data_IF_803354506297
#
_entry.id   IF_803354506297
#
_cell.length_a   1.000
_cell.length_b   1.000
_cell.length_c   1.000
_cell.angle_alpha   90.00
_cell.angle_beta   90.00
_cell.angle_gamma   90.00
#
_symmetry.space_group_name_H-M   'P 1'
#
loop_
_entity.id
_entity.type
_entity.pdbx_description
1 polymer ?
#
# COMPACT_ATOMS: atom_id res chain seq x y z
N UNK A 1 -20.09 -9.78 -7.18
CA UNK A 1 -20.70 -10.41 -8.10
C UNK A 1 -19.59 -11.73 -7.93
N UNK A 2 -19.15 -11.99 -6.39
CA UNK A 2 -18.71 -13.11 -6.12
C UNK A 2 -19.52 -14.12 -5.35
N UNK A 3 -19.87 -15.37 -6.15
CA UNK A 3 -20.61 -16.04 -5.67
C UNK A 3 -19.65 -17.18 -4.85
N UNK A 4 -18.82 -17.31 -4.59
CA UNK A 4 -18.08 -18.03 -4.03
C UNK A 4 -16.34 -18.18 -4.05
N UNK A 5 -15.46 -18.04 -3.14
CA UNK A 5 -13.87 -18.07 -3.05
C UNK A 5 -13.38 -19.25 -2.80
N UNK A 6 -13.11 -20.22 -3.80
CA UNK A 6 -12.35 -20.92 -3.04
C UNK A 6 -11.03 -21.33 -3.34
N UNK A 7 -10.23 -21.35 -1.53
CA UNK A 7 -8.88 -21.13 -1.68
C UNK A 7 -7.72 -22.23 -1.41
N UNK A 8 -7.30 -22.93 -2.60
CA UNK A 8 -6.24 -24.03 -2.44
C UNK A 8 -5.15 -23.83 -2.04
N UNK A 9 -4.06 -24.74 -1.17
CA UNK A 9 -2.95 -24.24 -0.14
C UNK A 9 -2.10 -24.98 -0.72
N UNK A 10 -2.23 -25.83 -1.36
CA UNK A 10 -1.15 -27.32 -1.83
C UNK A 10 -1.75 -27.14 -3.16
N UNK A 11 -0.79 -27.18 -4.03
CA UNK A 11 -0.71 -27.66 -5.69
C UNK A 11 -1.66 -28.75 -5.94
N UNK A 12 -3.10 -28.76 -6.76
CA UNK A 12 -3.79 -29.39 -7.25
C UNK A 12 -3.65 -29.74 -8.68
N UNK A 13 -3.21 -30.92 -9.30
CA UNK A 13 -2.41 -31.08 -10.42
C UNK A 13 -3.90 -30.79 -11.56
N UNK A 14 -4.93 -29.92 -11.38
CA UNK A 14 -5.96 -29.89 -11.94
C UNK A 14 -5.98 -28.25 -12.02
N UNK A 15 -5.63 -27.62 -10.86
CA UNK A 15 -5.30 -26.02 -11.54
C UNK A 15 -4.21 -25.60 -11.67
N UNK A 16 -4.31 -24.70 -12.77
CA UNK A 16 -3.20 -23.43 -13.44
C UNK A 16 -2.42 -22.99 -12.39
N UNK A 17 -0.89 -23.27 -12.37
CA UNK A 17 0.04 -22.99 -11.32
C UNK A 17 0.37 -21.21 -11.83
N UNK A 18 -0.36 -20.27 -11.03
CA UNK A 18 0.08 -19.08 -11.28
C UNK A 18 0.36 -18.38 -10.40
N UNK A 19 0.42 -19.05 -8.63
CA UNK A 19 1.10 -18.60 -7.51
C UNK A 19 1.68 -19.35 -6.72
N UNK A 20 3.01 -19.35 -6.48
CA UNK A 20 3.86 -19.92 -5.38
C UNK A 20 3.61 -20.41 -4.36
N UNK A 21 2.04 -19.71 -4.04
CA UNK A 21 1.82 -19.25 -2.18
C UNK A 21 0.19 -20.40 -1.92
N UNK A 22 -0.56 -20.00 -3.60
CA UNK A 22 -2.01 -20.60 -3.42
C UNK A 22 -2.58 -19.80 -4.57
N UNK A 23 -3.59 -20.79 -5.01
CA UNK A 23 -4.55 -20.60 -6.01
C UNK A 23 -5.91 -20.12 -5.39
N UNK A 24 -6.35 -18.97 -6.24
CA UNK A 24 -7.76 -18.34 -5.48
C UNK A 24 -8.67 -18.84 -6.72
N UNK A 25 -9.61 -19.21 -6.75
CA UNK A 25 -10.60 -19.59 -7.49
C UNK A 25 -11.71 -18.39 -7.31
N UNK A 26 -12.27 -17.85 -7.78
CA UNK A 26 -13.31 -16.50 -7.42
C UNK A 26 -14.55 -17.40 -8.95
N UNK A 27 -15.64 -17.77 -8.73
CA UNK A 27 -16.50 -17.99 -8.96
C UNK A 27 -18.02 -17.01 -9.39
N UNK A 28 -17.77 -16.42 -10.79
CA UNK A 28 -19.08 -15.18 -10.50
C UNK A 28 -20.08 -16.05 -10.75
N UNK A 29 -21.26 -14.81 -9.86
CA UNK A 29 -22.53 -14.90 -10.33
C UNK A 29 -23.31 -15.84 -11.35
N UNK A 30 -24.14 -17.06 -11.13
CA UNK A 30 -25.22 -17.06 -12.83
C UNK A 30 -26.03 -16.73 -12.22
N UNK A 31 -26.78 -16.03 -13.40
CA UNK A 31 -28.18 -15.37 -13.24
C UNK A 31 -29.19 -16.61 -13.00
N UNK A 32 -29.20 -17.93 -13.73
CA UNK A 32 -30.18 -18.57 -13.88
C UNK A 32 -30.00 -19.39 -12.70
N UNK A 33 -29.21 -19.93 -12.10
CA UNK A 33 -28.91 -20.53 -10.58
C UNK A 33 -29.72 -19.21 -9.69
N UNK A 34 -29.85 -18.60 -9.40
CA UNK A 34 -30.31 -17.37 -8.83
C UNK A 34 -32.07 -17.50 -8.64
N UNK A 35 -32.54 -16.27 -7.80
CA UNK A 35 -34.14 -16.34 -7.89
C UNK A 35 -34.75 -15.87 -8.82
N UNK A 36 -35.71 -15.99 -9.81
CA UNK A 36 -35.79 -15.37 -10.49
C UNK A 36 -36.99 -14.10 -10.03
N UNK A 37 -37.14 -12.90 -10.99
CA UNK A 37 -37.73 -11.90 -11.02
C UNK A 37 -36.51 -10.77 -11.31
N UNK A 38 -36.72 -9.72 -10.45
CA UNK A 38 -35.65 -8.59 -10.30
C UNK A 38 -34.73 -8.69 -8.63
N UNK A 39 -33.48 -8.86 -8.32
CA UNK A 39 -33.22 -8.43 -6.89
C UNK A 39 -32.03 -7.22 -7.11
N UNK A 40 -31.63 -6.79 -6.06
CA UNK A 40 -31.14 -5.74 -5.76
C UNK A 40 -30.58 -5.18 -4.46
N UNK A 41 -29.15 -5.16 -4.21
CA UNK A 41 -28.20 -5.20 -3.07
C UNK A 41 -27.35 -4.21 -3.35
N UNK A 42 -27.39 -3.26 -2.33
CA UNK A 42 -26.12 -2.52 -2.20
C UNK A 42 -25.49 -2.02 -1.01
N UNK A 43 -24.66 -1.77 -0.83
CA UNK A 43 -23.74 -1.38 -0.03
C UNK A 43 -23.25 0.20 0.21
N UNK A 44 -22.95 0.84 1.35
CA UNK A 44 -22.25 2.11 1.52
C UNK A 44 -21.95 2.38 2.71
N UNK A 45 -20.28 2.54 2.76
CA UNK A 45 -19.63 2.92 4.05
C UNK A 45 -18.63 4.00 3.67
N UNK A 46 -18.28 4.12 4.61
CA UNK A 46 -16.80 5.51 4.51
C UNK A 46 -15.92 4.59 6.20
N UNK A 47 -14.46 5.54 5.53
CA UNK A 47 -12.92 5.48 6.46
C UNK A 47 -12.60 6.79 6.48
N UNK A 48 -13.51 7.86 7.49
CA UNK A 48 -12.71 8.77 7.91
C UNK A 48 -10.60 8.50 8.15
N UNK A 49 -10.45 9.30 7.82
CA UNK A 49 -9.09 9.58 8.10
C UNK A 49 -8.27 10.60 9.27
N UNK A 50 -7.96 10.35 9.93
CA UNK A 50 -7.86 11.61 11.17
C UNK A 50 -6.72 12.50 10.65
N UNK A 51 -5.23 11.94 10.24
CA UNK A 51 -4.38 12.59 9.94
C UNK A 51 -4.44 13.15 8.62
N UNK A 52 -5.13 12.97 7.46
CA UNK A 52 -5.53 13.14 6.32
C UNK A 52 -6.54 14.32 6.58
N UNK A 53 -8.24 14.11 7.56
CA UNK A 53 -9.09 14.83 7.70
C UNK A 53 -10.29 14.96 6.33
N UNK A 54 -9.73 13.62 6.39
CA UNK A 54 -10.43 13.24 4.72
C UNK A 54 -11.24 11.90 5.09
N UNK A 55 -12.27 12.26 4.26
CA UNK A 55 -13.38 10.58 4.40
C UNK A 55 -13.41 10.03 3.12
N UNK A 56 -13.10 8.77 3.25
CA UNK A 56 -12.78 7.85 2.32
C UNK A 56 -14.39 7.10 1.83
N UNK A 57 -15.22 7.19 1.07
CA UNK A 57 -15.98 6.49 0.42
C UNK A 57 -15.81 5.15 -0.27
N UNK A 58 -16.93 4.19 0.34
CA UNK A 58 -16.45 2.55 -0.10
C UNK A 58 -17.96 2.67 -0.46
N UNK A 59 -18.58 1.92 -1.90
CA UNK A 59 -19.89 1.92 -2.62
C UNK A 59 -19.81 0.73 -3.01
N UNK A 60 -20.89 -0.14 -2.90
CA UNK A 60 -21.07 -1.06 -3.99
C UNK A 60 -22.51 -1.71 -3.91
N UNK A 61 -22.74 -2.38 -5.35
CA UNK A 61 -24.40 -2.59 -5.56
C UNK A 61 -24.20 -3.95 -6.54
N UNK A 62 -24.74 -4.77 -6.16
CA UNK A 62 -25.37 -5.97 -7.93
C UNK A 62 -26.75 -6.11 -7.77
N UNK A 63 -26.67 -5.99 -9.12
CA UNK A 63 -28.46 -6.17 -9.57
C UNK A 63 -28.84 -7.36 -10.36
N UNK A 64 -29.93 -8.09 -10.00
CA UNK A 64 -29.71 -9.30 -11.38
C UNK A 64 -31.27 -9.13 -11.51
N UNK A 65 -31.81 -9.69 -12.93
CA UNK A 65 -32.73 -10.10 -13.36
C UNK A 65 -32.95 -11.37 -14.13
N UNK A 66 -33.63 -12.45 -13.61
CA UNK A 66 -34.14 -13.31 -14.27
C UNK A 66 -35.42 -13.70 -14.67
N UNK A 67 -35.34 -14.46 -16.22
CA UNK A 67 -37.10 -14.60 -16.39
C UNK A 67 -37.94 -15.53 -15.63
N UNK A 68 -38.85 -15.93 -15.14
CA UNK A 68 -39.75 -16.79 -14.12
C UNK A 68 -39.76 -18.38 -15.20
N UNK A 69 -39.28 -18.45 -16.04
CA UNK A 69 -38.91 -19.41 -16.68
C UNK A 69 -37.63 -20.15 -16.68
N UNK A 70 -36.65 -18.62 -16.26
CA UNK A 70 -35.32 -19.43 -15.84
C UNK A 70 -34.56 -19.58 -17.04
N UNK A 71 -34.93 -19.22 -18.54
CA UNK A 71 -34.42 -19.53 -19.78
C UNK A 71 -33.41 -18.08 -19.45
N UNK A 72 -33.23 -17.15 -19.24
CA UNK A 72 -32.87 -15.70 -19.49
C UNK A 72 -32.73 -14.92 -18.23
N UNK A 73 -31.10 -15.21 -17.98
CA UNK A 73 -31.15 -13.69 -16.50
C UNK A 73 -29.88 -12.71 -16.74
N UNK A 74 -29.70 -11.83 -16.18
CA UNK A 74 -28.65 -10.86 -16.35
C UNK A 74 -27.84 -10.40 -14.78
N UNK A 75 -26.83 -10.59 -14.87
CA UNK A 75 -26.30 -9.77 -12.90
C UNK A 75 -25.40 -9.02 -13.20
N UNK A 76 -25.38 -7.94 -12.61
CA UNK A 76 -24.58 -6.41 -12.91
C UNK A 76 -24.03 -6.33 -11.92
N UNK A 77 -22.69 -5.88 -11.29
CA UNK A 77 -21.92 -5.18 -10.10
C UNK A 77 -21.35 -4.21 -10.84
N UNK A 78 -21.28 -2.96 -9.48
CA UNK A 78 -20.46 -1.90 -9.38
C UNK A 78 -19.56 -1.50 -8.42
N UNK A 79 -18.91 -1.68 -8.13
CA UNK A 79 -18.27 -1.20 -7.15
C UNK A 79 -17.02 0.22 -7.18
N UNK A 80 -16.97 1.12 -6.19
CA UNK A 80 -16.61 2.09 -6.41
C UNK A 80 -15.43 2.43 -4.86
N UNK A 81 -14.64 2.45 -4.52
CA UNK A 81 -14.04 3.16 -3.75
C UNK A 81 -12.67 4.43 -4.00
N UNK A 82 -12.90 5.57 -2.48
CA UNK A 82 -11.74 6.63 -3.12
C UNK A 82 -11.41 6.74 -1.54
N UNK A 83 -9.98 5.80 -1.44
CA UNK A 83 -9.84 5.64 -0.11
C UNK A 83 -8.21 6.76 -0.33
N UNK A 84 -8.51 7.59 1.33
CA UNK A 84 -7.35 8.40 1.37
C UNK A 84 -6.85 8.38 2.46
N UNK A 85 -5.39 8.34 2.51
CA UNK A 85 -4.93 7.94 4.14
C UNK A 85 -3.61 9.18 4.23
N UNK A 86 -3.25 9.59 5.60
CA UNK A 86 -1.95 9.85 5.35
C UNK A 86 -0.99 9.25 6.41
N UNK A 87 0.59 9.26 6.34
CA UNK A 87 1.57 8.47 7.25
C UNK A 87 2.25 10.07 7.25
N UNK A 88 2.41 10.27 8.51
CA UNK A 88 3.59 11.12 9.34
C UNK A 88 5.11 10.04 9.90
N UNK A 89 6.09 10.45 9.42
CA UNK A 89 6.96 9.19 10.29
C UNK A 89 8.05 9.72 10.05
N UNK A 90 9.10 9.27 10.70
CA UNK A 90 10.67 9.93 10.94
C UNK A 90 11.20 8.87 10.24
N UNK A 91 12.46 8.87 9.21
CA UNK A 91 13.23 7.96 8.92
C UNK A 91 15.02 8.42 8.48
N UNK A 92 15.91 7.22 8.50
CA UNK A 92 17.18 7.45 8.34
C UNK A 92 17.12 6.84 6.60
N UNK A 93 17.94 6.74 5.75
CA UNK A 93 17.96 6.77 4.46
C UNK A 93 19.76 6.02 4.66
N UNK A 94 20.48 5.90 5.44
CA UNK A 94 21.41 5.22 5.20
C UNK A 94 21.84 5.67 7.05
N UNK A 95 23.12 4.41 6.95
CA UNK A 95 24.13 4.13 8.32
C UNK A 95 25.66 4.59 7.44
N UNK A 96 26.11 5.31 7.96
CA UNK A 96 27.50 5.60 7.59
C UNK A 96 28.48 4.47 9.14
N UNK A 97 29.05 3.62 8.40
CA UNK A 97 30.04 2.86 8.99
C UNK A 97 31.32 2.89 8.93
N UNK A 98 31.71 2.91 10.01
CA UNK A 98 33.76 2.89 10.31
C UNK A 98 34.26 3.99 10.76
N UNK A 99 35.34 4.47 10.72
CA UNK A 99 35.66 5.75 11.67
C UNK A 99 35.64 6.84 10.88
N UNK A 100 35.16 7.28 11.78
CA UNK A 100 34.47 8.84 11.36
C UNK A 100 35.81 10.36 11.39
N UNK A 101 36.02 11.31 10.99
CA UNK A 101 36.79 12.42 10.98
C UNK A 101 35.60 12.97 11.84
N UNK A 102 36.49 13.81 13.06
CA UNK A 102 35.91 14.48 13.89
C UNK A 102 36.47 15.95 14.18
N UNK A 103 36.22 16.50 14.67
CA UNK A 103 36.78 18.26 15.47
C UNK A 103 36.06 18.18 16.96
N UNK A 104 37.47 18.02 17.76
CA UNK A 104 37.62 17.93 18.99
C UNK A 104 37.13 19.40 19.21
N UNK A 105 36.11 19.68 19.76
CA UNK A 105 35.39 21.08 20.07
C UNK A 105 33.63 20.27 20.39
N UNK A 106 33.48 22.03 20.90
CA UNK A 106 31.58 21.86 21.00
C UNK A 106 31.10 23.36 20.10
N UNK A 107 29.68 23.08 20.30
CA UNK A 107 29.28 24.56 19.19
C UNK A 107 29.73 25.64 19.85
N UNK A 108 30.23 25.45 20.81
CA UNK A 108 31.00 27.15 21.02
C UNK A 108 32.58 27.82 20.97
N UNK A 109 33.08 26.37 20.44
CA UNK A 109 34.38 26.36 20.34
C UNK A 109 35.13 27.47 19.17
N UNK A 110 35.71 28.42 19.73
CA UNK A 110 36.45 29.01 18.83
C UNK A 110 37.71 29.08 18.18
N UNK A 111 38.65 29.97 17.35
CA UNK A 111 39.64 29.78 17.34
C UNK A 111 40.50 28.40 16.82
N UNK A 112 39.46 27.41 16.56
CA UNK A 112 40.14 25.91 16.60
C UNK A 112 41.53 25.86 15.66
N UNK A 113 42.36 25.61 15.61
CA UNK A 113 43.24 24.70 14.39
C UNK A 113 43.77 23.58 14.27
N UNK A 114 44.31 23.10 13.08
CA UNK A 114 44.26 21.71 12.95
C UNK A 114 44.83 20.58 13.98
N UNK A 115 45.00 21.64 15.09
CA UNK A 115 45.59 20.29 15.91
C UNK A 115 44.19 20.19 16.55
N UNK A 116 42.90 20.55 16.15
CA UNK A 116 41.62 20.07 16.50
C UNK A 116 40.95 19.06 15.77
N UNK A 117 41.59 18.58 14.32
CA UNK A 117 41.09 17.49 13.50
C UNK A 117 41.64 16.05 14.52
N UNK A 118 40.49 15.06 14.64
CA UNK A 118 40.69 13.89 14.77
C UNK A 118 40.12 12.75 13.97
N UNK A 119 40.00 11.52 14.19
CA UNK A 119 39.16 10.06 13.95
C UNK A 119 39.09 9.59 15.13
N UNK A 120 37.86 8.87 14.90
CA UNK A 120 37.53 8.00 15.57
C UNK A 120 38.57 6.89 16.35
N UNK A 121 39.46 6.44 15.03
CA UNK A 121 40.13 5.06 15.18
C UNK A 121 39.39 3.87 15.36
N UNK A 122 38.20 3.57 15.99
CA UNK A 122 37.03 2.58 15.96
C UNK A 122 35.96 3.07 15.16
N UNK A 123 35.48 1.87 14.84
CA UNK A 123 34.37 1.93 14.03
C UNK A 123 33.32 2.63 14.82
N UNK A 124 32.52 3.34 14.19
CA UNK A 124 30.95 4.19 14.96
C UNK A 124 30.18 3.79 13.78
N UNK A 125 28.81 4.02 14.25
CA UNK A 125 27.62 4.00 13.70
C UNK A 125 26.84 5.34 13.24
N UNK A 126 26.80 5.81 12.57
CA UNK A 126 26.29 7.78 12.33
C UNK A 126 25.23 7.32 11.44
N UNK A 127 24.14 7.92 11.78
CA UNK A 127 22.95 7.70 11.16
C UNK A 127 23.19 8.88 9.49
N UNK A 128 22.86 8.61 8.20
CA UNK A 128 23.51 9.37 7.22
C UNK A 128 22.70 10.42 6.97
N UNK A 129 21.47 10.64 7.44
CA UNK A 129 20.43 11.62 7.82
C UNK A 129 19.23 11.13 8.87
N UNK A 130 18.21 12.20 8.91
CA UNK A 130 17.18 12.38 9.82
C UNK A 130 16.29 13.17 8.79
N UNK A 131 15.17 12.38 8.75
CA UNK A 131 14.53 12.97 7.66
C UNK A 131 12.67 13.37 8.47
N UNK A 132 12.06 13.89 8.20
CA UNK A 132 10.75 14.17 9.09
C UNK A 132 9.74 14.07 7.46
N UNK A 133 8.75 13.02 7.43
CA UNK A 133 8.46 12.47 6.34
C UNK A 133 6.52 12.54 6.55
N UNK A 134 6.00 13.38 5.70
CA UNK A 134 4.31 13.15 5.44
C UNK A 134 4.46 12.79 3.85
N UNK A 135 3.68 11.52 3.88
CA UNK A 135 2.82 11.02 2.70
C UNK A 135 1.73 10.82 2.66
N UNK A 136 0.75 11.26 1.90
CA UNK A 136 -0.63 11.24 1.82
C UNK A 136 -0.61 10.57 0.17
N UNK A 137 -1.70 9.35 0.46
CA UNK A 137 -2.04 8.47 -0.59
C UNK A 137 -3.70 9.02 -1.14
N UNK A 138 -3.62 8.66 -2.07
CA UNK A 138 -4.89 8.21 -2.49
C UNK A 138 -5.00 7.00 -3.32
N UNK A 139 -6.26 6.32 -3.05
CA UNK A 139 -5.89 5.24 -3.82
C UNK A 139 -7.27 4.85 -4.71
N UNK A 140 -7.71 5.55 -5.96
CA UNK A 140 -9.48 5.30 -6.59
C UNK A 140 -9.15 4.25 -7.35
N UNK A 141 -10.51 3.46 -6.84
CA UNK A 141 -10.76 1.96 -7.51
C UNK A 141 -12.36 2.27 -8.07
N UNK A 142 -12.34 1.85 -9.34
CA UNK A 142 -13.90 1.57 -10.01
C UNK A 142 -13.34 0.00 -10.56
N UNK A 143 -14.59 -1.05 -9.90
CA UNK A 143 -14.76 -2.24 -10.79
C UNK A 143 -15.87 -2.12 -11.37
N UNK A 144 -16.54 -3.22 -12.17
CA UNK A 144 -17.85 -3.13 -13.15
C UNK A 144 -17.46 -4.64 -13.29
N UNK A 145 -18.70 -5.70 -13.47
CA UNK A 145 -18.82 -7.15 -13.42
C UNK A 145 -19.97 -7.13 -13.67
N UNK A 146 -20.18 -8.15 -15.02
CA UNK A 146 -21.57 -8.36 -15.47
C UNK A 146 -21.49 -10.05 -15.86
N UNK A 147 -22.45 -10.83 -16.14
CA UNK A 147 -23.17 -11.87 -16.58
C UNK A 147 -24.65 -11.52 -17.32
N UNK A 148 -24.25 -12.51 -18.72
CA UNK A 148 -26.05 -13.00 -19.47
C UNK A 148 -25.81 -14.23 -18.97
N UNK A 149 -26.78 -14.96 -19.21
CA UNK A 149 -26.93 -16.38 -19.13
C UNK A 149 -28.41 -16.80 -20.12
N UNK A 150 -28.03 -17.56 -20.90
CA UNK A 150 -29.36 -17.71 -22.01
C UNK A 150 -29.49 -19.51 -22.63
N UNK A 151 -30.52 -20.10 -21.94
CA UNK A 151 -30.32 -21.32 -21.97
C UNK A 151 -31.45 -21.12 -23.77
N UNK A 152 -30.57 -21.44 -24.39
CA UNK A 152 -30.96 -21.38 -25.82
C UNK A 152 -32.30 -22.50 -26.31
N UNK A 153 -31.40 -23.94 -25.87
CA UNK A 153 -32.46 -25.29 -25.66
C UNK A 153 -32.00 -25.76 -24.39
N UNK A 154 -33.11 -27.50 -24.46
CA UNK A 154 -32.42 -27.73 -23.26
C UNK A 154 -31.33 -28.32 -22.96
N UNK A 155 -30.16 -28.56 -24.17
CA UNK A 155 -28.91 -29.01 -23.99
C UNK A 155 -27.74 -27.97 -24.30
N UNK A 156 -28.52 -26.80 -24.64
CA UNK A 156 -27.28 -25.34 -25.16
C UNK A 156 -27.88 -23.80 -24.26
N UNK A 157 -26.70 -23.98 -23.44
CA UNK A 157 -26.71 -22.94 -22.60
C UNK A 157 -25.36 -21.91 -22.83
N UNK A 158 -25.75 -20.56 -23.16
CA UNK A 158 -25.14 -19.45 -23.83
C UNK A 158 -24.83 -18.92 -22.30
N UNK A 159 -23.15 -18.77 -22.16
CA UNK A 159 -22.85 -17.63 -20.94
C UNK A 159 -21.91 -16.26 -21.05
N UNK A 160 -22.07 -15.42 -21.44
CA UNK A 160 -21.24 -14.46 -21.09
C UNK A 160 -20.93 -13.44 -19.96
N UNK A 161 -19.35 -13.92 -19.68
CA UNK A 161 -19.19 -12.85 -18.71
C UNK A 161 -18.21 -11.41 -18.86
N UNK A 162 -18.31 -10.53 -18.26
CA UNK A 162 -17.23 -9.38 -18.50
C UNK A 162 -16.87 -8.92 -17.05
N UNK A 163 -15.62 -8.53 -17.05
CA UNK A 163 -15.29 -7.50 -16.15
C UNK A 163 -14.46 -6.25 -16.14
N UNK A 164 -14.24 -5.48 -16.06
CA UNK A 164 -13.37 -4.26 -15.25
C UNK A 164 -13.22 -3.75 -14.48
N UNK A 165 -12.35 -3.25 -14.11
CA UNK A 165 -11.37 -2.64 -13.53
C UNK A 165 -10.47 -1.79 -13.79
N UNK A 166 -10.40 -0.37 -12.98
CA UNK A 166 -9.20 0.07 -13.21
C UNK A 166 -9.36 0.84 -11.59
N UNK A 167 -7.86 0.78 -11.29
CA UNK A 167 -7.15 1.50 -10.33
C UNK A 167 -6.12 2.38 -10.33
N UNK A 168 -6.18 3.37 -9.64
CA UNK A 168 -5.41 4.58 -10.15
C UNK A 168 -4.84 4.88 -8.59
N UNK A 169 -3.39 5.59 -8.45
CA UNK A 169 -2.99 5.71 -6.85
C UNK A 169 -2.54 6.71 -7.31
N UNK A 170 -2.20 8.03 -6.19
CA UNK A 170 -1.85 9.14 -6.30
C UNK A 170 -1.32 9.34 -4.86
N UNK A 171 0.35 9.38 -4.93
CA UNK A 171 1.47 10.13 -3.34
C UNK A 171 2.08 11.14 -4.03
N UNK A 172 1.63 11.89 -3.03
CA UNK A 172 2.30 13.41 -2.75
C UNK A 172 3.01 13.12 -1.19
N UNK A 173 4.24 13.19 -1.71
CA UNK A 173 5.02 13.11 -0.25
C UNK A 173 6.17 14.65 0.01
N UNK A 174 6.24 14.84 1.25
CA UNK A 174 6.40 16.44 1.39
C UNK A 174 8.07 15.41 2.48
N UNK A 175 8.94 16.03 2.43
CA UNK A 175 10.22 15.39 3.43
C UNK A 175 11.06 16.77 3.82
N UNK A 176 11.23 16.86 5.15
CA UNK A 176 12.06 17.97 5.16
C UNK A 176 13.45 16.75 6.12
N UNK A 177 14.63 16.98 5.40
CA UNK A 177 15.51 15.84 5.67
C UNK A 177 17.24 16.79 5.66
N UNK A 178 17.56 16.67 6.89
CA UNK A 178 19.07 16.62 7.34
C UNK A 178 20.09 15.65 7.06
N UNK A 179 20.53 15.98 5.83
CA UNK A 179 22.06 14.69 5.54
C UNK A 179 23.29 14.86 6.39
N UNK A 180 23.59 13.85 7.30
CA UNK A 180 24.89 14.10 7.95
C UNK A 180 26.08 13.48 6.95
N UNK A 181 26.72 14.23 7.38
CA UNK A 181 28.56 13.47 6.89
C UNK A 181 29.37 14.29 7.73
N UNK A 182 31.17 13.39 7.98
CA UNK A 182 31.94 13.45 8.53
C UNK A 182 32.84 15.08 7.74
N UNK A 183 33.50 15.89 8.59
CA UNK A 183 33.75 15.75 9.91
C UNK A 183 32.83 16.47 10.98
N UNK A 184 32.56 15.37 11.69
CA UNK A 184 31.37 15.93 12.95
C UNK A 184 32.48 16.37 14.29
N UNK A 185 31.45 17.71 14.81
CA UNK A 185 31.82 18.36 16.03
C UNK A 185 31.35 17.41 17.44
N UNK A 186 32.44 17.31 18.51
CA UNK A 186 31.79 16.84 19.37
C UNK A 186 30.79 15.46 19.47
N UNK A 187 31.33 14.40 18.68
CA UNK A 187 30.78 13.14 18.61
C UNK A 187 30.36 12.47 19.42
N UNK A 188 29.45 12.03 20.19
CA UNK A 188 28.89 11.24 21.61
C UNK A 188 28.70 9.78 20.75
N UNK A 189 28.81 8.65 21.24
CA UNK A 189 28.74 7.47 21.08
C UNK A 189 28.59 6.71 22.01
N UNK A 190 27.59 5.88 21.76
CA UNK A 190 27.06 4.95 23.14
C UNK A 190 27.94 3.34 23.04
N UNK A 191 27.95 2.44 24.18
CA UNK A 191 28.72 1.41 24.10
C UNK A 191 28.39 0.53 23.02
N UNK A 192 27.77 0.47 22.15
CA UNK A 192 27.92 0.24 20.52
C UNK A 192 28.27 0.46 19.84
N UNK A 193 28.99 1.42 19.66
CA UNK A 193 29.63 2.52 19.08
C UNK A 193 28.45 3.23 17.93
N UNK A 194 27.05 3.58 17.86
CA UNK A 194 26.01 3.93 17.81
C UNK A 194 26.20 5.56 18.38
N UNK A 195 26.46 6.56 17.44
CA UNK A 195 26.41 7.97 17.80
C UNK A 195 24.88 8.26 18.43
N UNK A 196 24.95 8.91 19.30
CA UNK A 196 23.60 9.40 20.27
C UNK A 196 23.61 11.31 19.98
N UNK A 197 24.83 11.68 20.00
CA UNK A 197 25.03 13.26 19.63
C UNK A 197 25.68 13.44 18.79
N UNK A 198 25.49 14.64 18.04
CA UNK A 198 26.82 15.63 17.54
C UNK A 198 26.64 16.92 17.03
N UNK A 199 27.77 17.56 16.96
CA UNK A 199 27.13 19.07 16.71
C UNK A 199 27.82 19.11 14.86
N UNK A 200 27.13 19.98 14.38
CA UNK A 200 27.73 20.13 12.99
C UNK A 200 28.41 21.50 12.92
N UNK A 201 29.08 21.91 12.20
CA UNK A 201 29.95 23.00 11.79
C UNK A 201 28.91 23.75 10.89
N UNK A 202 28.34 24.63 10.82
CA UNK A 202 27.60 25.94 9.66
C UNK A 202 26.01 25.68 10.15
N UNK A 203 25.55 26.23 11.09
CA UNK A 203 24.09 26.95 11.01
C UNK A 203 24.00 27.73 11.99
#
# INVERSE_FOLDING_TARGET
MIQRTDVYKSSVPELQEGGIRATVNIITARPLDGRSGFHLAASAGGIYDTLREKLSPDLSAVTSLTNDAKTIGIVLSGSYTDRRSQLDYVQTDGWLFGPQNVVNGNANSTGLTTAALGNTGATVNVPQNLAFARQEDRRRRINLAGALQAKLRDQLLLTVNGIFSKFDVFTHRNIFANFYSSPHIGLQVDETGTATGFNRPGQ
#
